data_IF_138945042281
#
_entry.id   IF_138945042281
#
_cell.length_a   1.000
_cell.length_b   1.000
_cell.length_c   1.000
_cell.angle_alpha   90.00
_cell.angle_beta   90.00
_cell.angle_gamma   90.00
#
_symmetry.space_group_name_H-M   'P 1'
#
loop_
_entity.id
_entity.type
_entity.pdbx_description
1 polymer ?
#
# COMPACT_ATOMS: atom_id res chain seq x y z
N UNK A 1 -12.35 -46.79 25.11
CA UNK A 1 -13.69 -47.14 24.25
C UNK A 1 -13.14 -47.36 22.52
N UNK A 2 -13.36 -48.46 21.99
CA UNK A 2 -12.75 -48.18 20.65
C UNK A 2 -13.31 -47.52 19.56
N UNK A 3 -12.06 -46.99 18.78
CA UNK A 3 -13.20 -46.30 17.81
C UNK A 3 -13.69 -46.78 16.54
N UNK A 4 -15.17 -45.95 16.51
CA UNK A 4 -15.57 -47.14 15.65
C UNK A 4 -15.53 -46.71 14.35
N UNK A 5 -15.14 -47.97 13.84
CA UNK A 5 -14.43 -47.87 12.29
C UNK A 5 -15.55 -47.27 11.04
N UNK A 6 -15.52 -45.84 10.04
CA UNK A 6 -16.00 -45.26 9.78
C UNK A 6 -15.74 -46.12 8.55
N UNK A 7 -17.29 -45.97 7.54
CA UNK A 7 -17.10 -46.50 6.06
C UNK A 7 -17.23 -45.63 5.08
N UNK A 8 -17.32 -44.58 5.39
CA UNK A 8 -17.45 -43.32 4.54
C UNK A 8 -16.19 -42.82 3.89
N UNK A 9 -16.38 -42.15 2.52
CA UNK A 9 -15.12 -42.40 1.60
C UNK A 9 -15.08 -40.24 1.48
N UNK A 10 -14.91 -39.72 1.78
CA UNK A 10 -15.12 -38.40 1.59
C UNK A 10 -14.23 -38.14 0.47
N UNK A 11 -14.87 -36.72 -0.61
CA UNK A 11 -14.56 -36.91 -1.81
C UNK A 11 -13.60 -35.91 -1.69
N UNK A 12 -12.11 -35.41 -2.14
CA UNK A 12 -11.17 -33.98 -2.27
C UNK A 12 -11.28 -33.79 -3.41
N UNK A 13 -12.41 -32.61 -3.59
CA UNK A 13 -12.00 -32.05 -4.92
C UNK A 13 -10.71 -31.29 -5.54
N UNK A 14 -10.32 -31.39 -6.57
CA UNK A 14 -8.89 -31.01 -6.92
C UNK A 14 -9.15 -29.66 -7.19
N UNK A 15 -8.18 -28.89 -6.50
CA UNK A 15 -7.73 -27.01 -6.51
C UNK A 15 -6.41 -26.80 -7.76
N UNK A 16 -7.22 -26.67 -8.92
CA UNK A 16 -5.67 -25.45 -9.36
C UNK A 16 -5.08 -24.63 -8.46
N UNK A 17 -3.57 -25.50 -8.39
CA UNK A 17 -2.69 -24.71 -6.96
C UNK A 17 -2.16 -22.86 -7.51
N UNK A 18 -2.22 -23.32 -9.09
CA UNK A 18 -1.94 -22.05 -9.48
C UNK A 18 -2.78 -20.71 -10.03
N UNK A 19 -3.78 -21.14 -10.69
CA UNK A 19 -5.06 -20.51 -11.27
C UNK A 19 -6.43 -20.74 -10.75
N UNK A 20 -6.33 -21.00 -9.52
CA UNK A 20 -8.18 -21.24 -8.76
C UNK A 20 -8.46 -19.65 -8.60
N UNK A 21 -7.63 -18.58 -8.43
CA UNK A 21 -8.03 -17.00 -8.45
C UNK A 21 -8.86 -17.23 -9.74
N UNK A 22 -8.28 -17.14 -10.92
CA UNK A 22 -9.05 -16.93 -12.26
C UNK A 22 -10.42 -17.78 -12.09
N UNK A 23 -10.96 -18.62 -11.59
CA UNK A 23 -11.89 -19.09 -11.94
C UNK A 23 -13.72 -17.83 -11.25
N UNK A 24 -12.98 -16.83 -10.35
CA UNK A 24 -14.14 -16.12 -9.53
C UNK A 24 -13.62 -14.58 -10.08
N UNK A 25 -14.36 -13.72 -10.89
CA UNK A 25 -14.02 -12.10 -10.57
C UNK A 25 -13.78 -11.14 -9.57
N UNK A 26 -14.51 -12.35 -8.38
CA UNK A 26 -14.08 -11.73 -7.13
C UNK A 26 -12.84 -11.88 -6.58
N UNK A 27 -12.21 -13.66 -6.64
CA UNK A 27 -10.64 -13.80 -6.75
C UNK A 27 -10.08 -12.78 -7.38
N UNK A 28 -9.92 -12.52 -8.45
CA UNK A 28 -9.43 -11.68 -9.07
C UNK A 28 -9.17 -10.48 -8.70
N UNK A 29 -9.93 -9.69 -8.24
CA UNK A 29 -10.00 -8.52 -7.34
C UNK A 29 -9.38 -8.72 -6.22
N UNK A 30 -9.38 -10.00 -5.51
CA UNK A 30 -8.71 -9.88 -4.17
C UNK A 30 -7.39 -9.80 -4.50
N UNK A 31 -6.57 -11.05 -5.64
CA UNK A 31 -5.27 -11.22 -6.02
C UNK A 31 -4.38 -9.75 -6.93
N UNK A 32 -5.66 -9.11 -7.50
CA UNK A 32 -5.40 -7.37 -8.01
C UNK A 32 -5.00 -6.64 -6.34
N UNK A 33 -5.84 -6.87 -5.87
CA UNK A 33 -5.87 -6.10 -4.32
C UNK A 33 -4.17 -6.22 -3.38
N UNK A 34 -3.77 -7.34 -3.35
CA UNK A 34 -2.75 -8.55 -2.75
C UNK A 34 -1.63 -7.89 -3.94
N UNK A 35 -1.61 -7.54 -4.94
CA UNK A 35 -0.47 -7.44 -5.88
C UNK A 35 -0.44 -5.93 -6.04
N UNK A 36 -0.81 -4.95 -5.17
CA UNK A 36 -0.62 -3.95 -4.78
C UNK A 36 0.78 -3.93 -4.41
N UNK A 37 0.94 -4.56 -3.39
CA UNK A 37 2.32 -5.18 -2.65
C UNK A 37 3.62 -5.09 -3.25
N UNK A 38 3.56 -5.46 -4.50
CA UNK A 38 4.46 -5.52 -5.57
C UNK A 38 5.27 -3.76 -6.03
N UNK A 39 3.68 -3.15 -6.37
CA UNK A 39 4.32 -1.87 -6.48
C UNK A 39 4.07 -0.83 -5.39
N UNK A 40 3.69 -1.09 -4.09
CA UNK A 40 4.32 -0.55 -2.92
C UNK A 40 6.06 -0.79 -2.70
N UNK A 41 6.12 -1.83 -2.67
CA UNK A 41 7.73 -2.33 -3.00
C UNK A 41 8.68 -1.75 -3.68
N UNK A 42 8.27 -1.30 -5.28
CA UNK A 42 8.66 -0.76 -5.67
C UNK A 42 9.18 0.77 -5.68
N UNK A 43 7.86 1.03 -5.37
CA UNK A 43 7.99 2.87 -5.04
C UNK A 43 9.09 3.04 -3.32
N UNK A 44 8.94 2.21 -2.25
CA UNK A 44 10.02 2.05 -1.11
C UNK A 44 11.38 2.10 -1.84
N UNK A 45 11.70 1.01 -2.99
CA UNK A 45 12.98 1.13 -2.95
C UNK A 45 13.29 2.29 -4.41
N UNK A 46 12.55 2.64 -4.77
CA UNK A 46 13.08 4.34 -5.30
C UNK A 46 13.59 5.30 -4.09
N UNK A 47 12.45 5.26 -3.24
CA UNK A 47 12.74 6.47 -1.96
C UNK A 47 14.15 5.67 -1.42
N UNK A 48 14.58 4.48 -1.03
CA UNK A 48 15.80 4.14 -0.67
C UNK A 48 17.09 4.73 -1.77
N UNK A 49 16.65 4.68 -2.83
CA UNK A 49 18.23 5.07 -3.83
C UNK A 49 17.78 6.26 -3.70
N UNK A 50 17.12 6.95 -4.14
CA UNK A 50 16.98 8.88 -3.02
C UNK A 50 17.70 8.95 -2.15
N UNK A 51 17.49 8.53 -0.98
CA UNK A 51 17.96 8.48 -0.38
C UNK A 51 19.32 8.48 -0.05
N UNK A 52 19.88 7.10 -0.86
CA UNK A 52 21.41 6.56 -0.94
C UNK A 52 22.03 7.52 -1.98
N UNK A 53 21.16 8.26 -2.93
CA UNK A 53 21.66 9.23 -3.63
C UNK A 53 22.16 10.81 -3.02
N UNK A 54 21.19 10.84 -2.29
CA UNK A 54 21.41 12.02 -1.43
C UNK A 54 22.69 11.77 -0.49
N UNK A 55 22.78 10.19 0.08
CA UNK A 55 24.00 10.51 0.99
C UNK A 55 24.92 10.32 0.47
N UNK A 56 25.40 10.14 -0.72
CA UNK A 56 26.65 10.29 -1.26
C UNK A 56 26.73 11.91 -2.01
N UNK A 57 25.89 12.80 -1.61
CA UNK A 57 26.21 14.03 -1.56
C UNK A 57 27.08 14.26 -0.70
N UNK A 58 28.04 15.69 -0.85
CA UNK A 58 28.40 16.30 -0.14
C UNK A 58 27.74 17.32 0.72
N UNK A 59 27.46 17.03 2.31
CA UNK A 59 26.24 17.74 2.93
C UNK A 59 27.20 19.33 3.42
N UNK A 60 27.21 20.18 3.62
CA UNK A 60 27.84 21.65 3.94
C UNK A 60 27.51 22.46 4.14
N UNK A 61 28.15 23.97 4.77
CA UNK A 61 27.88 25.23 4.03
C UNK A 61 28.12 25.68 2.59
N UNK A 62 28.46 25.40 1.99
CA UNK A 62 29.24 25.64 0.86
C UNK A 62 29.41 24.45 -0.37
N UNK A 63 27.77 23.69 -0.45
CA UNK A 63 27.70 22.41 -1.41
C UNK A 63 28.48 23.12 -2.79
N UNK A 64 29.22 22.29 -3.58
CA UNK A 64 29.73 22.45 -4.84
C UNK A 64 28.98 21.73 -5.85
N UNK A 65 29.04 21.95 -7.15
CA UNK A 65 27.77 21.39 -8.08
C UNK A 65 28.55 19.72 -8.00
N UNK A 66 29.48 19.26 -8.26
CA UNK A 66 30.24 18.02 -8.04
C UNK A 66 29.84 17.43 -7.06
N UNK A 67 29.67 17.74 -5.33
CA UNK A 67 29.78 17.46 -4.61
C UNK A 67 27.98 16.77 -4.55
N UNK A 68 26.97 17.76 -5.15
CA UNK A 68 26.03 17.79 -5.00
C UNK A 68 25.30 16.89 -6.53
N UNK A 69 26.31 16.26 -7.04
CA UNK A 69 26.01 15.70 -9.00
C UNK A 69 25.12 14.29 -8.40
N UNK A 70 25.20 13.49 -7.74
CA UNK A 70 24.50 12.44 -7.80
C UNK A 70 23.13 12.35 -7.44
N UNK A 71 22.60 13.29 -6.38
CA UNK A 71 21.29 13.56 -6.11
C UNK A 71 20.35 14.29 -7.22
N UNK A 72 21.37 15.06 -7.85
CA UNK A 72 20.82 16.14 -9.37
C UNK A 72 20.76 14.70 -10.21
N UNK A 73 21.83 13.87 -10.39
CA UNK A 73 21.40 13.17 -11.67
C UNK A 73 20.59 12.15 -11.80
N UNK A 74 20.13 11.76 -10.08
CA UNK A 74 18.93 10.71 -9.38
C UNK A 74 17.58 11.65 -9.79
N UNK A 75 17.45 13.00 -9.71
CA UNK A 75 16.26 14.10 -10.11
C UNK A 75 16.58 14.04 -11.84
N UNK A 76 17.09 14.21 -12.62
CA UNK A 76 16.82 14.81 -13.92
C UNK A 76 17.12 13.55 -14.60
N UNK A 77 17.65 12.19 -14.57
CA UNK A 77 17.70 11.40 -15.33
C UNK A 77 16.94 10.32 -14.82
N UNK A 78 16.34 10.06 -13.60
CA UNK A 78 16.53 8.29 -12.85
C UNK A 78 14.96 9.11 -13.05
N UNK A 79 14.52 10.10 -12.01
CA UNK A 79 13.17 10.28 -12.06
C UNK A 79 12.60 11.25 -13.05
N UNK A 80 13.41 12.01 -13.95
CA UNK A 80 12.97 12.85 -14.69
C UNK A 80 12.68 11.91 -16.32
N UNK A 81 12.81 10.68 -16.29
CA UNK A 81 12.97 9.39 -17.25
C UNK A 81 11.09 9.69 -17.46
N UNK A 82 11.11 9.37 -18.54
CA UNK A 82 9.33 8.76 -19.15
C UNK A 82 8.67 7.69 -18.60
N UNK A 83 9.67 7.12 -18.54
CA UNK A 83 9.18 5.35 -18.60
C UNK A 83 9.18 5.43 -16.92
N UNK A 84 10.55 6.19 -16.03
CA UNK A 84 10.16 6.09 -14.39
C UNK A 84 8.77 6.54 -14.20
N UNK A 85 8.59 8.26 -15.04
CA UNK A 85 7.30 8.67 -14.56
C UNK A 85 6.02 7.99 -14.29
N UNK A 86 5.87 7.28 -15.88
CA UNK A 86 4.58 6.37 -15.88
C UNK A 86 4.57 4.97 -14.69
N UNK A 87 5.82 4.60 -14.77
CA UNK A 87 5.40 3.65 -13.43
C UNK A 87 5.38 4.14 -12.34
N UNK A 88 5.74 5.76 -11.74
CA UNK A 88 5.10 5.90 -10.68
C UNK A 88 3.58 6.94 -10.67
N UNK A 89 3.05 6.74 -12.21
CA UNK A 89 1.86 7.59 -12.00
C UNK A 89 1.29 6.03 -11.34
N UNK A 90 1.43 4.75 -12.20
CA UNK A 90 0.73 3.00 -11.60
C UNK A 90 0.92 3.08 -10.42
N UNK A 91 1.98 3.35 -9.74
CA UNK A 91 2.17 3.04 -8.17
C UNK A 91 1.03 3.93 -7.69
N UNK A 92 1.31 5.29 -8.04
CA UNK A 92 0.16 6.50 -7.49
C UNK A 92 -0.98 5.79 -7.22
N UNK A 93 -1.96 5.31 -8.46
CA UNK A 93 -3.13 4.44 -8.72
C UNK A 93 -2.81 3.34 -7.90
N UNK A 94 -2.28 2.76 -8.07
CA UNK A 94 -2.34 1.86 -7.42
C UNK A 94 -2.11 1.61 -5.90
N UNK A 95 -1.63 2.93 -5.15
CA UNK A 95 -1.79 3.00 -3.76
C UNK A 95 -3.07 4.24 -3.74
N UNK A 96 -3.61 4.86 -4.38
CA UNK A 96 -5.20 4.89 -3.66
C UNK A 96 -6.19 4.08 -3.74
N UNK A 97 -6.09 3.19 -4.98
CA UNK A 97 -6.67 1.54 -4.88
C UNK A 97 -6.90 1.11 -3.74
N UNK A 98 -5.25 0.83 -3.28
CA UNK A 98 -4.84 0.02 -1.79
C UNK A 98 -5.23 0.44 -0.57
N UNK A 99 -5.37 2.30 -0.49
CA UNK A 99 -6.14 2.50 0.45
C UNK A 99 -7.93 2.48 0.54
N UNK A 100 -8.03 2.44 -0.86
CA UNK A 100 -9.79 2.21 -0.79
C UNK A 100 -10.44 0.88 -0.48
N UNK A 101 -9.23 0.02 -0.89
CA UNK A 101 -9.77 -1.33 0.13
C UNK A 101 -9.22 -1.71 1.60
N UNK A 102 -8.24 -0.90 1.63
CA UNK A 102 -8.05 -1.37 3.05
C UNK A 102 -8.70 -0.47 4.07
N UNK A 103 -9.15 0.42 3.74
CA UNK A 103 -10.60 1.37 4.12
C UNK A 103 -11.72 0.58 4.66
N UNK A 104 -12.06 -0.16 3.50
CA UNK A 104 -13.24 -0.59 3.44
C UNK A 104 -13.34 -2.13 4.22
N UNK A 105 -11.85 -2.41 4.26
CA UNK A 105 -11.46 -3.40 5.51
C UNK A 105 -11.55 -3.30 6.66
N UNK A 106 -10.96 -2.29 7.10
CA UNK A 106 -11.13 -1.71 8.38
C UNK A 106 -12.05 -1.93 9.53
N UNK A 107 -13.19 -1.41 9.53
CA UNK A 107 -14.27 -1.80 10.43
C UNK A 107 -14.66 -3.25 10.45
N UNK A 108 -14.19 -3.80 9.93
CA UNK A 108 -14.21 -5.94 9.79
C UNK A 108 -13.34 -5.84 10.77
N UNK A 109 -11.89 -5.53 10.61
CA UNK A 109 -11.09 -6.14 11.63
C UNK A 109 -10.46 -5.48 12.55
N UNK A 110 -11.13 -4.25 13.18
CA UNK A 110 -11.07 -3.62 14.21
C UNK A 110 -12.88 -3.51 15.00
N UNK A 111 -13.37 -4.38 15.75
CA UNK A 111 -14.54 -4.03 16.55
C UNK A 111 -14.67 -3.14 17.44
N UNK A 112 -15.25 -2.19 17.74
CA UNK A 112 -15.36 -1.11 18.51
C UNK A 112 -16.43 -1.29 18.85
N UNK A 113 -17.02 -2.11 19.93
CA UNK A 113 -18.65 -1.74 20.73
C UNK A 113 -19.17 -0.20 21.10
N UNK A 114 -20.40 0.12 20.77
CA UNK A 114 -20.54 1.09 21.30
C UNK A 114 -20.95 1.10 23.25
N UNK A 115 -21.00 -0.11 23.37
CA UNK A 115 -21.45 0.19 25.16
C UNK A 115 -21.06 -0.95 25.53
N UNK A 116 -20.61 -1.23 26.90
CA UNK A 116 -20.61 -2.74 27.61
C UNK A 116 -21.34 -3.73 27.69
N UNK A 117 -22.58 -3.41 27.15
CA UNK A 117 -23.92 -4.26 27.60
C UNK A 117 -24.68 -4.74 26.05
N UNK A 118 -24.37 -4.40 25.17
CA UNK A 118 -24.64 -4.79 23.81
C UNK A 118 -23.23 -5.42 23.00
N UNK A 119 -23.55 -6.19 22.04
CA UNK A 119 -22.47 -6.24 20.64
C UNK A 119 -22.67 -5.53 19.59
N UNK A 120 -23.78 -4.32 19.95
CA UNK A 120 -23.51 -3.43 19.17
C UNK A 120 -22.16 -2.33 18.61
N UNK A 121 -22.16 -2.60 17.34
CA UNK A 121 -20.77 -2.36 16.82
C UNK A 121 -20.99 -1.35 16.22
N UNK A 122 -19.84 0.26 16.07
CA UNK A 122 -19.70 0.69 16.04
C UNK A 122 -20.01 1.06 14.27
N UNK A 123 -20.76 2.17 13.94
CA UNK A 123 -21.39 2.34 12.29
C UNK A 123 -20.12 1.88 11.10
N UNK A 124 -19.85 1.21 10.36
CA UNK A 124 -18.66 1.48 9.62
C UNK A 124 -18.47 2.77 8.97
N UNK A 125 -19.09 3.07 8.66
CA UNK A 125 -18.77 4.82 8.19
C UNK A 125 -18.49 5.49 8.78
N UNK A 126 -18.23 5.35 10.23
CA UNK A 126 -17.74 5.88 10.98
C UNK A 126 -16.13 6.18 11.21
N UNK A 127 -15.47 4.62 10.85
CA UNK A 127 -14.14 4.17 10.93
C UNK A 127 -14.10 4.82 9.25
N UNK A 128 -14.74 4.11 8.46
CA UNK A 128 -14.00 4.68 6.72
C UNK A 128 -14.10 6.32 6.95
N UNK A 129 -15.20 7.45 7.16
CA UNK A 129 -14.82 8.69 7.43
C UNK A 129 -13.68 8.99 8.44
N UNK A 130 -13.41 8.58 9.24
CA UNK A 130 -12.03 8.74 9.60
C UNK A 130 -10.88 8.86 9.07
N UNK A 131 -10.33 7.56 8.54
CA UNK A 131 -9.70 7.02 7.64
C UNK A 131 -9.29 8.25 6.15
N UNK A 132 -10.57 8.98 5.62
CA UNK A 132 -10.35 8.98 4.35
C UNK A 132 -10.53 10.77 4.87
N UNK A 133 -10.70 11.32 6.37
CA UNK A 133 -9.88 12.72 6.54
C UNK A 133 -8.71 12.54 7.00
N UNK A 134 -7.98 11.83 7.78
CA UNK A 134 -6.78 11.20 8.32
C UNK A 134 -5.71 11.46 6.54
N UNK A 135 -6.49 10.58 5.30
CA UNK A 135 -5.59 10.85 4.44
C UNK A 135 -5.35 12.13 4.15
N UNK A 136 -6.72 12.82 3.81
CA UNK A 136 -6.38 13.93 3.07
C UNK A 136 -6.06 15.05 3.98
N UNK A 137 -6.44 14.92 5.57
CA UNK A 137 -5.83 15.74 6.11
C UNK A 137 -4.22 15.89 6.35
N UNK A 138 -3.47 14.66 5.99
CA UNK A 138 -2.29 14.56 5.88
C UNK A 138 -1.35 14.56 4.93
N UNK A 139 -2.60 14.50 3.50
CA UNK A 139 -1.86 15.40 2.04
C UNK A 139 -1.67 16.40 2.37
N UNK A 140 -2.86 17.25 2.65
CA UNK A 140 -2.49 18.70 2.72
C UNK A 140 -1.68 19.03 3.94
N UNK A 141 -1.34 18.71 4.78
CA UNK A 141 0.31 18.95 5.45
C UNK A 141 1.29 18.79 5.12
N UNK A 142 1.13 17.81 4.44
CA UNK A 142 2.36 17.10 4.23
C UNK A 142 2.85 18.12 2.54
N UNK A 143 2.03 18.55 1.45
CA UNK A 143 2.36 19.61 0.85
C UNK A 143 2.19 20.61 1.18
N UNK A 144 1.48 21.31 2.44
CA UNK A 144 1.80 22.93 2.89
C UNK A 144 3.67 22.77 3.31
N UNK A 145 4.15 21.73 4.11
CA UNK A 145 4.83 21.62 4.49
C UNK A 145 6.09 21.43 3.45
N UNK A 146 5.73 20.66 2.07
CA UNK A 146 6.53 20.74 1.04
C UNK A 146 6.65 21.81 0.42
N UNK A 147 6.21 22.81 0.32
CA UNK A 147 6.13 23.72 -0.78
C UNK A 147 5.96 25.08 -0.19
N UNK A 148 5.18 24.83 1.06
CA UNK A 148 5.39 26.34 1.60
C UNK A 148 5.87 26.83 2.72
N UNK A 149 6.67 25.88 3.14
CA UNK A 149 7.59 26.74 4.37
C UNK A 149 9.07 26.81 3.21
N UNK A 150 9.50 28.01 3.08
CA UNK A 150 10.84 28.13 2.31
C UNK A 150 11.40 29.02 3.64
#
# INVERSE_FOLDING_TARGET
MSEVKSYRKPYNPPVKKLTWWLDNPFYIYYMVREGTAVLALLAVLEIVFGIFMLALCEVGSAPTLTGVAPYIWYLQNFLGNPVIIAINVVILVSQLFHAVTWFALMPKAVRVFMNKNSTELLPEWVTKSALYLALVGATVVILAVAFLTI
#
